data_IF_458610650039
#
_entry.id   IF_458610650039
#
_cell.length_a   1.000
_cell.length_b   1.000
_cell.length_c   1.000
_cell.angle_alpha   90.00
_cell.angle_beta   90.00
_cell.angle_gamma   90.00
#
_symmetry.space_group_name_H-M   'P 1'
#
loop_
_entity.id
_entity.type
_entity.pdbx_description
1 polymer ?
#
# COMPACT_ATOMS: atom_id res chain seq x y z
N UNK A 1 -0.49 -0.65 2.74
CA UNK A 1 -0.33 -2.40 3.30
C UNK A 1 -2.07 -2.49 2.88
N UNK A 2 -2.24 -4.31 2.51
CA UNK A 2 -3.70 -4.61 2.01
C UNK A 2 -3.79 -5.98 2.96
N UNK A 3 -3.07 -6.53 3.31
CA UNK A 3 -3.06 -7.90 4.34
C UNK A 3 -1.80 -7.98 5.12
N UNK A 4 -1.92 -9.26 5.58
CA UNK A 4 -0.89 -9.54 6.76
C UNK A 4 0.89 -9.29 6.37
N UNK A 5 1.16 -9.71 4.66
CA UNK A 5 2.04 -9.59 4.13
C UNK A 5 1.82 -9.08 3.01
N UNK A 6 1.32 -8.42 2.58
CA UNK A 6 0.77 -7.74 0.94
C UNK A 6 0.65 -6.30 1.81
N UNK A 7 1.51 -5.67 0.43
CA UNK A 7 1.25 -4.69 0.31
C UNK A 7 1.22 -3.80 -1.23
N UNK A 8 0.56 -2.93 -1.85
CA UNK A 8 0.57 -2.53 -3.04
C UNK A 8 1.14 -0.79 -2.99
N UNK A 9 1.57 -1.17 -4.38
CA UNK A 9 2.87 -0.23 -4.28
C UNK A 9 2.95 0.11 -6.07
N UNK A 10 3.15 1.79 -6.55
CA UNK A 10 3.48 1.90 -7.66
C UNK A 10 4.36 1.76 -8.19
N UNK A 11 5.15 0.55 -9.20
CA UNK A 11 6.51 0.16 -9.61
C UNK A 11 7.41 1.47 -9.55
N UNK A 12 6.34 2.22 -10.41
CA UNK A 12 7.65 3.68 -10.49
C UNK A 12 8.72 4.54 -9.61
N UNK A 13 7.86 4.38 -8.27
CA UNK A 13 9.21 4.48 -6.95
C UNK A 13 9.66 3.49 -6.47
N UNK A 14 9.73 2.23 -6.80
CA UNK A 14 10.94 1.16 -6.19
C UNK A 14 12.08 2.01 -5.96
N UNK A 15 12.57 2.03 -7.22
CA UNK A 15 14.15 2.34 -7.52
C UNK A 15 14.38 3.89 -7.25
N UNK A 16 13.67 4.35 -6.44
CA UNK A 16 14.05 5.85 -5.67
C UNK A 16 13.63 5.79 -3.95
N UNK A 17 13.10 4.79 -3.34
CA UNK A 17 12.80 4.66 -2.33
C UNK A 17 14.50 4.25 -1.49
N UNK A 18 14.68 5.47 -0.46
CA UNK A 18 15.37 5.06 0.72
C UNK A 18 14.62 4.72 1.92
N UNK A 19 15.40 3.72 2.27
CA UNK A 19 15.12 3.03 3.71
C UNK A 19 16.04 3.28 4.71
N UNK A 20 15.10 3.87 6.14
CA UNK A 20 15.80 3.96 7.03
C UNK A 20 14.97 3.27 8.22
N UNK A 21 15.45 2.34 9.35
CA UNK A 21 15.47 2.04 10.52
C UNK A 21 15.30 2.58 11.60
N UNK A 22 14.28 3.17 12.40
CA UNK A 22 14.46 4.07 13.41
C UNK A 22 14.27 3.72 14.65
N UNK A 23 15.14 3.35 15.61
CA UNK A 23 14.35 2.52 17.46
C UNK A 23 15.11 3.91 18.14
N UNK A 24 13.90 3.70 19.21
CA UNK A 24 14.36 4.80 20.44
C UNK A 24 15.81 3.96 20.95
N UNK A 25 16.49 5.06 21.16
CA UNK A 25 17.63 4.99 21.75
C UNK A 25 18.03 5.33 23.09
N UNK A 26 19.04 5.72 23.63
CA UNK A 26 18.99 6.39 25.26
C UNK A 26 19.63 7.35 25.32
N UNK A 27 18.89 7.78 26.77
CA UNK A 27 18.95 9.21 26.79
C UNK A 27 18.21 10.42 26.14
N UNK A 28 17.17 9.57 25.54
CA UNK A 28 16.28 10.43 24.24
C UNK A 28 16.36 10.45 22.95
N UNK A 29 17.68 10.29 22.69
CA UNK A 29 18.72 10.01 21.22
C UNK A 29 17.78 8.97 20.37
N UNK A 30 17.35 9.21 18.92
CA UNK A 30 17.38 8.00 18.41
C UNK A 30 18.48 7.18 17.06
N UNK A 31 18.34 5.92 17.40
CA UNK A 31 19.26 5.17 16.35
C UNK A 31 18.48 4.72 15.13
N UNK A 32 19.45 5.14 14.37
CA UNK A 32 18.99 4.87 12.75
C UNK A 32 19.89 3.88 12.27
N UNK A 33 19.20 3.35 11.10
CA UNK A 33 20.02 1.84 10.15
C UNK A 33 19.49 2.06 9.41
N UNK A 34 20.59 2.86 7.94
CA UNK A 34 20.33 2.33 6.25
C UNK A 34 19.77 1.03 6.12
N UNK A 35 18.79 0.66 5.65
CA UNK A 35 18.39 -0.65 4.86
C UNK A 35 18.64 -0.22 3.45
N UNK A 36 19.12 -1.53 2.76
CA UNK A 36 19.18 -1.41 1.26
C UNK A 36 17.83 -1.42 0.37
N UNK A 37 17.06 -2.40 1.18
CA UNK A 37 15.53 -2.19 0.36
C UNK A 37 14.46 -2.40 1.21
N UNK A 38 13.70 -1.47 0.60
CA UNK A 38 12.33 -1.39 1.02
C UNK A 38 11.35 -2.73 1.46
N UNK A 39 11.59 -3.67 0.74
CA UNK A 39 11.03 -5.18 0.81
C UNK A 39 11.97 -5.66 2.23
N UNK A 40 13.22 -5.73 2.44
CA UNK A 40 14.29 -6.21 3.71
C UNK A 40 13.41 -5.58 4.81
N UNK A 41 13.27 -4.25 4.94
CA UNK A 41 13.18 -3.09 5.83
C UNK A 41 11.56 -3.68 6.41
N UNK A 42 10.65 -3.88 5.49
CA UNK A 42 9.21 -3.91 5.75
C UNK A 42 9.11 -5.31 6.13
N UNK A 43 9.74 -6.23 5.40
CA UNK A 43 9.70 -7.84 6.59
C UNK A 43 10.48 -7.68 7.77
N UNK A 44 11.83 -7.01 7.84
CA UNK A 44 12.09 -7.17 9.61
C UNK A 44 11.02 -6.23 10.20
N UNK A 45 10.46 -5.07 9.57
CA UNK A 45 9.75 -4.39 10.34
C UNK A 45 8.46 -4.83 11.36
N UNK A 46 8.16 -6.16 10.19
CA UNK A 46 7.11 -7.12 11.01
C UNK A 46 7.26 -8.27 11.03
N UNK A 47 8.37 -8.81 11.02
CA UNK A 47 8.54 -9.62 12.01
C UNK A 47 8.31 -11.00 10.66
N UNK A 48 8.34 -10.69 9.82
CA UNK A 48 7.93 -11.91 8.78
C UNK A 48 9.23 -12.76 7.64
N UNK A 49 9.10 -13.61 7.54
CA UNK A 49 10.07 -14.76 6.70
C UNK A 49 10.14 -14.09 5.12
N UNK A 50 9.04 -13.23 4.50
CA UNK A 50 8.78 -12.80 3.20
C UNK A 50 7.76 -12.14 3.72
N UNK A 51 7.95 -11.16 2.47
CA UNK A 51 6.15 -9.87 2.27
C UNK A 51 6.10 -10.11 0.67
N UNK A 52 4.79 -9.55 0.12
CA UNK A 52 4.62 -9.32 -1.45
C UNK A 52 3.75 -7.85 -1.47
N UNK A 53 5.30 -7.77 -2.53
CA UNK A 53 4.78 -6.08 -3.43
C UNK A 53 4.14 -6.55 -4.58
N UNK A 54 2.82 -5.91 -4.22
CA UNK A 54 1.55 -6.10 -5.97
C UNK A 54 1.67 -4.64 -6.02
N UNK A 55 2.14 -5.00 -7.33
CA UNK A 55 2.63 -3.32 -8.42
C UNK A 55 1.51 -3.17 -8.79
N UNK A 56 0.71 -1.86 -8.81
CA UNK A 56 -0.33 -1.49 -9.48
C UNK A 56 -0.36 -1.16 -11.32
N UNK A 57 -1.33 -0.89 -11.78
CA UNK A 57 -1.37 -1.25 -13.14
C UNK A 57 -0.69 -2.78 -14.04
N UNK A 58 -0.54 -3.56 -13.19
CA UNK A 58 -0.38 -4.93 -13.40
C UNK A 58 0.19 -5.06 -14.33
N UNK A 59 1.71 -4.44 -14.70
CA UNK A 59 2.62 -4.56 -15.37
C UNK A 59 2.51 -3.95 -17.01
N UNK A 60 1.34 -3.12 -16.97
CA UNK A 60 1.67 -1.96 -17.82
C UNK A 60 1.96 -0.74 -17.81
N UNK A 61 3.23 0.00 -17.96
CA UNK A 61 3.55 1.11 -17.62
C UNK A 61 2.44 2.47 -17.62
N UNK A 62 2.00 2.34 -18.88
CA UNK A 62 0.63 3.62 -19.14
C UNK A 62 -0.11 3.04 -18.18
N UNK A 63 -0.72 1.87 -17.81
CA UNK A 63 -1.90 1.85 -16.90
C UNK A 63 -1.44 1.84 -15.89
N UNK A 64 -0.65 2.09 -14.98
CA UNK A 64 0.50 1.98 -13.84
C UNK A 64 0.33 3.67 -13.55
N UNK A 65 0.72 4.38 -14.52
CA UNK A 65 1.35 5.58 -14.33
C UNK A 65 -0.22 6.32 -14.36
N UNK A 66 -1.29 6.20 -15.04
CA UNK A 66 -2.66 6.16 -15.44
C UNK A 66 -3.49 5.95 -14.06
N UNK A 67 -3.74 4.61 -13.30
CA UNK A 67 -3.80 4.53 -12.20
C UNK A 67 -3.40 4.81 -11.23
N UNK A 68 -1.82 5.32 -10.40
CA UNK A 68 -1.16 5.73 -9.64
C UNK A 68 -2.26 7.37 -9.34
N UNK A 69 -2.79 7.87 -10.71
CA UNK A 69 -2.84 9.64 -10.92
C UNK A 69 -4.11 9.76 -10.40
N UNK A 70 -5.02 8.37 -10.35
CA UNK A 70 -6.47 8.16 -9.70
C UNK A 70 -6.53 6.85 -8.59
N UNK A 71 -5.42 7.37 -7.52
CA UNK A 71 -5.00 6.98 -6.29
C UNK A 71 -4.91 5.68 -6.05
N UNK A 72 -4.53 4.49 -7.08
CA UNK A 72 -4.26 3.08 -7.18
C UNK A 72 -4.07 2.51 -6.02
N UNK A 73 -3.04 3.25 -5.10
CA UNK A 73 -2.25 2.62 -4.12
C UNK A 73 -2.65 2.91 -3.04
N UNK A 74 -3.73 4.02 -2.92
CA UNK A 74 -4.43 5.13 -1.69
C UNK A 74 -5.88 3.79 -1.48
N UNK A 75 -5.76 2.05 -1.10
CA UNK A 75 -6.98 1.70 -0.84
C UNK A 75 -6.87 1.83 0.19
N UNK A 76 -8.06 1.10 0.74
CA UNK A 76 -8.65 1.36 2.27
C UNK A 76 -8.45 0.12 2.39
N UNK A 77 -7.40 -0.52 3.47
CA UNK A 77 -7.49 -1.95 4.37
C UNK A 77 -9.31 -1.78 4.96
N UNK A 78 -9.83 -2.46 5.15
CA UNK A 78 -10.72 -2.78 6.01
C UNK A 78 -10.73 -4.02 7.40
N UNK A 79 -10.36 -4.50 6.33
CA UNK A 79 -10.05 -6.36 7.21
C UNK A 79 -8.76 -6.93 6.68
N UNK A 80 -7.62 -7.11 6.94
CA UNK A 80 -7.03 -8.34 6.26
C UNK A 80 -7.30 -8.80 5.21
N UNK A 81 -6.43 -8.68 4.03
CA UNK A 81 -7.11 -9.13 2.68
C UNK A 81 -8.50 -8.39 2.21
N UNK A 82 -9.29 -7.76 2.25
CA UNK A 82 -10.32 -6.79 2.27
C UNK A 82 -10.19 -5.50 2.16
N UNK A 83 -10.29 -5.11 0.60
CA UNK A 83 -10.19 -3.44 0.83
C UNK A 83 -11.21 -2.77 0.15
N UNK A 84 -11.38 -1.13 -0.18
CA UNK A 84 -12.14 -0.36 -0.77
C UNK A 84 -11.14 0.28 -1.52
N UNK A 85 -11.77 0.35 -2.79
CA UNK A 85 -11.14 1.01 -3.61
C UNK A 85 -11.74 1.82 -4.68
N UNK A 86 -11.42 2.65 -5.39
CA UNK A 86 -12.01 3.21 -7.06
C UNK A 86 -12.37 1.93 -7.94
N UNK A 87 -13.36 1.49 -8.53
CA UNK A 87 -13.62 0.83 -9.77
C UNK A 87 -13.24 1.30 -11.18
N UNK A 88 -13.17 2.72 -11.05
CA UNK A 88 -11.72 2.90 -12.45
C UNK A 88 -10.33 2.59 -12.57
N UNK A 89 -9.57 2.27 -11.72
CA UNK A 89 -8.31 1.54 -11.16
C UNK A 89 -8.62 -0.06 -11.78
N UNK A 90 -9.14 -0.32 -12.76
CA UNK A 90 -9.71 -1.56 -13.16
C UNK A 90 -8.33 -2.67 -13.02
N UNK A 91 -6.87 -2.07 -13.60
CA UNK A 91 -5.66 -2.97 -13.92
C UNK A 91 -5.29 -3.18 -12.62
N UNK A 92 -4.88 -2.30 -11.42
CA UNK A 92 -5.01 -2.56 -10.28
C UNK A 92 -5.38 -3.54 -9.66
N UNK A 93 -6.79 -3.33 -9.70
CA UNK A 93 -7.90 -3.88 -8.92
C UNK A 93 -8.00 -5.19 -9.36
N UNK A 94 -7.75 -5.69 -10.87
CA UNK A 94 -7.70 -6.90 -11.01
C UNK A 94 -6.47 -7.84 -10.64
N UNK A 95 -5.09 -7.21 -10.37
CA UNK A 95 -4.23 -7.59 -9.62
C UNK A 95 -4.18 -7.39 -8.62
N UNK A 96 -4.79 -7.10 -7.79
CA UNK A 96 -5.12 -7.16 -6.04
C UNK A 96 -5.73 -8.13 -5.93
N UNK A 97 -7.18 -8.44 -6.74
CA UNK A 97 -7.57 -9.30 -6.80
C UNK A 97 -7.30 -10.76 -6.86
N UNK A 98 -6.23 -10.67 -8.34
CA UNK A 98 -5.31 -12.06 -8.42
C UNK A 98 -4.55 -12.77 -7.51
N UNK A 99 -4.19 -11.68 -6.69
CA UNK A 99 -3.39 -11.84 -4.90
C UNK A 99 -4.59 -12.55 -3.97
N UNK A 100 -5.20 -12.77 -4.18
CA UNK A 100 -6.38 -12.89 -3.14
C UNK A 100 -6.81 -11.70 -1.81
N UNK A 101 -6.96 -10.46 -2.43
CA UNK A 101 -7.76 -9.01 -2.37
C UNK A 101 -8.62 -9.53 -2.67
N UNK A 102 -9.85 -9.22 -1.47
CA UNK A 102 -11.15 -8.98 -1.90
C UNK A 102 -11.41 -8.10 -2.18
N UNK A 103 -11.58 -7.18 -3.25
CA UNK A 103 -11.67 -5.33 -3.24
C UNK A 103 -13.18 -5.09 -3.69
N UNK A 104 -13.59 -4.27 -2.71
CA UNK A 104 -15.06 -3.57 -2.51
C UNK A 104 -14.80 -2.20 -3.68
N UNK A 105 -15.39 -2.06 -5.23
CA UNK A 105 -15.07 -1.38 -5.76
C UNK A 105 -16.27 -0.13 -5.17
N UNK A 106 -16.07 1.27 -5.31
CA UNK A 106 -16.60 2.39 -5.42
C UNK A 106 -16.84 3.23 -6.81
N UNK A 107 -17.36 3.71 -7.21
CA UNK A 107 -18.17 4.72 -7.88
C UNK A 107 -17.49 6.25 -7.23
N UNK A 108 -16.55 6.85 -8.10
CA UNK A 108 -16.01 7.79 -7.14
C UNK A 108 -15.39 8.80 -8.35
N UNK A 109 -16.16 8.71 -9.36
CA UNK A 109 -15.97 10.10 -10.51
C UNK A 109 -15.86 11.40 -10.56
N UNK A 110 -16.49 12.04 -9.51
CA UNK A 110 -16.43 13.17 -8.72
C UNK A 110 -15.51 13.67 -7.51
N UNK A 111 -15.23 12.39 -7.03
CA UNK A 111 -14.43 12.71 -5.57
C UNK A 111 -12.91 12.18 -6.09
N UNK A 112 -12.73 11.85 -6.91
CA UNK A 112 -10.93 11.49 -7.29
C UNK A 112 -10.49 12.87 -8.38
N UNK A 113 -11.54 13.94 -8.44
CA UNK A 113 -11.41 15.11 -8.72
C UNK A 113 -10.02 15.79 -7.58
N UNK A 114 -10.62 15.48 -6.15
CA UNK A 114 -9.69 16.41 -5.06
C UNK A 114 -8.56 15.25 -5.53
N UNK A 115 -8.33 14.33 -6.16
CA UNK A 115 -7.07 12.95 -5.89
C UNK A 115 -6.54 12.84 -4.65
N UNK A 116 -7.76 12.14 -4.31
CA UNK A 116 -7.63 10.90 -3.29
C UNK A 116 -8.33 10.14 -3.41
N UNK A 117 -7.88 8.73 -2.77
CA UNK A 117 -8.47 7.98 -2.76
C UNK A 117 -9.07 7.50 -1.44
N UNK A 118 -9.92 6.55 -1.40
CA UNK A 118 -10.59 6.00 -0.08
C UNK A 118 -10.11 6.07 1.12
N UNK A 119 -8.36 5.79 1.02
CA UNK A 119 -7.95 6.31 2.53
C UNK A 119 -7.69 7.47 2.79
N UNK A 120 -7.03 8.67 1.90
CA UNK A 120 -7.04 10.16 2.25
C UNK A 120 -8.73 10.42 2.32
N UNK A 121 -9.75 9.97 2.69
CA UNK A 121 -11.54 10.15 3.07
C UNK A 121 -11.25 9.65 4.19
N UNK A 122 -10.01 8.83 5.03
CA UNK A 122 -10.84 8.03 6.24
C UNK A 122 -9.87 8.50 7.45
N UNK A 123 -10.08 8.32 8.38
CA UNK A 123 -9.85 8.22 9.73
C UNK A 123 -9.91 7.31 10.66
N UNK A 124 -9.43 5.94 10.43
CA UNK A 124 -9.97 5.29 11.37
C UNK A 124 -9.76 5.33 12.98
N UNK A 125 -10.61 5.30 13.71
CA UNK A 125 -10.82 5.73 14.97
C UNK A 125 -10.33 4.23 16.28
N UNK A 126 -11.17 3.16 15.47
CA UNK A 126 -10.67 1.71 16.33
C UNK A 126 -10.53 0.52 15.37
N UNK A 127 -9.28 -0.07 15.26
CA UNK A 127 -9.04 -1.27 14.95
C UNK A 127 -8.82 -2.48 16.15
N UNK A 128 -9.60 -3.65 15.43
CA UNK A 128 -9.15 -4.76 16.52
C UNK A 128 -7.57 -4.94 16.36
N UNK A 129 -7.21 -5.35 17.48
CA UNK A 129 -5.68 -5.73 17.70
C UNK A 129 -5.81 -7.45 16.18
N UNK A 130 -4.44 -7.80 15.83
CA UNK A 130 -4.48 -8.47 14.91
C UNK A 130 -4.10 -9.52 15.77
N UNK A 131 -4.33 -11.16 15.57
CA UNK A 131 -4.24 -11.97 16.03
C UNK A 131 -3.02 -12.66 15.72
#
# INVERSE_FOLDING_TARGET
MVDYDKFTVYPGILDHVETVMIRRGIKGHMRYEHIDSLHDALRRALNLTSIKLIESGGGNPVAAAREQWNDSTNTLAIAPGVIVAYGRNERSNEVLAENGIDVISIEASELVRGRGGPRCMTMPLNRDPLK
#
